data_IF_398630883563
#
_entry.id   IF_398630883563
#
_cell.length_a   1.000
_cell.length_b   1.000
_cell.length_c   1.000
_cell.angle_alpha   90.00
_cell.angle_beta   90.00
_cell.angle_gamma   90.00
#
_symmetry.space_group_name_H-M   'P 1'
#
loop_
_entity.id
_entity.type
_entity.pdbx_description
1 polymer ?
#
# COMPACT_ATOMS: atom_id res chain seq x y z
N UNK A 1 -30.77 -6.83 -3.06
CA UNK A 1 -29.76 -7.76 -3.21
C UNK A 1 -29.13 -7.70 -1.23
N UNK A 2 -28.40 -8.76 -1.21
CA UNK A 2 -27.74 -8.92 0.43
C UNK A 2 -26.27 -7.82 0.58
N UNK A 3 -26.03 -6.93 1.13
CA UNK A 3 -24.86 -5.82 1.20
C UNK A 3 -24.15 -6.92 1.35
N UNK A 4 -23.05 -6.63 0.32
CA UNK A 4 -21.69 -7.64 -0.04
C UNK A 4 -20.57 -7.39 1.02
N UNK A 5 -20.33 -8.32 1.23
CA UNK A 5 -18.75 -8.13 2.39
C UNK A 5 -17.81 -7.67 2.76
N UNK A 6 -17.79 -7.51 1.13
CA UNK A 6 -15.98 -6.81 1.01
C UNK A 6 -15.94 -6.05 -0.72
N UNK A 7 -16.08 -5.02 -0.93
CA UNK A 7 -15.51 -4.11 -1.96
C UNK A 7 -14.05 -4.28 -2.48
N UNK A 8 -14.17 -5.00 -3.59
CA UNK A 8 -12.58 -5.00 -4.52
C UNK A 8 -12.85 -3.72 -5.63
N UNK A 9 -11.62 -3.34 -5.49
CA UNK A 9 -11.33 -1.85 -5.74
C UNK A 9 -10.15 -1.63 -7.35
N UNK A 10 -10.65 -1.81 -8.43
CA UNK A 10 -9.66 -2.09 -9.04
C UNK A 10 -9.58 -0.41 -10.11
N UNK A 11 -8.64 -0.22 -9.79
CA UNK A 11 -8.32 1.29 -10.80
C UNK A 11 -7.90 1.04 -12.12
N UNK A 12 -7.91 1.67 -13.15
CA UNK A 12 -7.84 1.69 -14.47
C UNK A 12 -7.09 2.95 -15.14
N UNK A 13 -5.77 2.67 -16.13
CA UNK A 13 -5.51 3.43 -16.66
C UNK A 13 -4.71 3.12 -17.87
N UNK A 14 -5.17 2.86 -19.03
CA UNK A 14 -5.05 2.02 -20.30
C UNK A 14 -4.12 0.59 -20.08
N UNK A 15 -5.08 -0.53 -19.51
CA UNK A 15 -5.04 -1.30 -19.32
C UNK A 15 -5.87 -2.70 -20.21
N UNK A 16 -5.92 -2.33 -20.91
CA UNK A 16 -6.92 -3.43 -21.81
C UNK A 16 -6.45 -4.86 -21.60
N UNK A 17 -5.02 -4.66 -21.94
CA UNK A 17 -3.81 -6.40 -22.27
C UNK A 17 -4.56 -6.82 -20.42
N UNK A 18 -4.40 -6.40 -19.46
CA UNK A 18 -4.48 -7.40 -18.64
C UNK A 18 -5.46 -7.02 -17.52
N UNK A 19 -6.25 -6.89 -18.06
CA UNK A 19 -7.74 -6.35 -16.90
C UNK A 19 -8.63 -7.26 -17.25
N UNK A 20 -9.06 -8.16 -17.92
CA UNK A 20 -9.58 -9.35 -18.24
C UNK A 20 -9.36 -10.71 -17.05
N UNK A 21 -7.83 -10.71 -17.20
CA UNK A 21 -7.42 -11.89 -16.33
C UNK A 21 -7.45 -11.20 -14.90
N UNK A 22 -7.10 -10.00 -14.22
CA UNK A 22 -7.93 -9.55 -13.42
C UNK A 22 -9.30 -9.55 -12.79
N UNK A 23 -9.86 -9.07 -13.66
CA UNK A 23 -11.33 -9.65 -13.63
C UNK A 23 -11.72 -11.18 -13.42
N UNK A 24 -11.07 -11.83 -14.20
CA UNK A 24 -11.84 -13.04 -14.22
C UNK A 24 -10.84 -13.93 -12.67
N UNK A 25 -10.05 -13.60 -12.45
CA UNK A 25 -9.32 -13.27 -11.06
C UNK A 25 -10.00 -13.46 -9.45
N UNK A 26 -10.86 -12.27 -10.06
CA UNK A 26 -12.27 -12.16 -8.59
C UNK A 26 -13.29 -13.15 -9.13
N UNK A 27 -13.88 -13.31 -9.97
CA UNK A 27 -14.96 -14.13 -10.49
C UNK A 27 -14.83 -15.34 -9.91
N UNK A 28 -13.23 -16.14 -10.21
CA UNK A 28 -13.03 -17.50 -9.62
C UNK A 28 -12.69 -17.54 -8.45
N UNK A 29 -12.78 -16.39 -7.66
CA UNK A 29 -11.87 -16.51 -6.30
C UNK A 29 -13.33 -17.49 -5.34
N UNK A 30 -12.49 -18.38 -4.64
CA UNK A 30 -14.00 -18.89 -3.47
C UNK A 30 -14.80 -17.60 -2.78
N UNK A 31 -14.62 -16.17 -2.55
CA UNK A 31 -15.57 -15.85 -1.84
C UNK A 31 -16.13 -14.86 -2.36
N UNK A 32 -17.44 -15.47 -2.54
CA UNK A 32 -18.79 -14.65 -3.57
C UNK A 32 -19.21 -13.83 -3.19
N UNK A 33 -19.32 -13.48 -1.60
CA UNK A 33 -20.15 -12.31 -1.26
C UNK A 33 -19.31 -11.04 -1.36
N UNK A 34 -19.03 -10.48 -2.61
CA UNK A 34 -18.44 -8.98 -2.68
C UNK A 34 -19.17 -8.44 -3.83
N UNK A 35 -18.61 -7.17 -3.75
CA UNK A 35 -18.95 -6.45 -5.20
C UNK A 35 -17.53 -5.81 -5.70
N UNK A 36 -17.61 -5.88 -6.91
CA UNK A 36 -16.33 -5.43 -7.83
C UNK A 36 -16.69 -3.97 -8.46
N UNK A 37 -15.63 -3.30 -7.84
CA UNK A 37 -15.84 -1.56 -8.67
C UNK A 37 -14.46 -1.34 -9.35
N UNK A 38 -15.20 -1.07 -10.49
CA UNK A 38 -13.72 -1.20 -11.67
C UNK A 38 -13.80 0.58 -11.54
N UNK A 39 -12.68 1.37 -11.50
CA UNK A 39 -12.96 2.87 -11.84
C UNK A 39 -12.10 3.30 -12.88
N UNK A 40 -12.39 3.84 -14.04
CA UNK A 40 -11.24 3.97 -15.23
C UNK A 40 -11.11 5.09 -14.97
N UNK A 41 -9.62 5.49 -15.35
CA UNK A 41 -9.32 6.95 -15.73
C UNK A 41 -8.75 7.97 -16.39
N UNK A 42 -9.78 7.78 -17.58
CA UNK A 42 -9.72 8.23 -18.59
C UNK A 42 -8.89 7.54 -19.57
N UNK A 43 -8.74 5.90 -20.07
CA UNK A 43 -8.44 5.32 -20.55
C UNK A 43 -8.52 5.65 -21.98
N UNK A 44 -7.64 5.81 -22.77
CA UNK A 44 -8.09 5.61 -24.42
C UNK A 44 -7.51 4.54 -25.25
N UNK A 45 -7.60 3.02 -24.51
CA UNK A 45 -7.47 1.94 -25.38
C UNK A 45 -8.88 1.26 -24.61
N UNK A 46 -9.15 0.15 -25.38
CA UNK A 46 -10.13 -0.93 -24.96
C UNK A 46 -10.55 -1.39 -23.50
N UNK A 47 -10.10 -0.12 -22.72
CA UNK A 47 -9.89 -1.19 -20.74
C UNK A 47 -11.73 -0.55 -20.83
N UNK A 48 -12.39 0.53 -21.23
CA UNK A 48 -13.72 0.93 -20.41
C UNK A 48 -14.57 0.00 -21.49
N UNK A 49 -13.97 -0.54 -22.90
CA UNK A 49 -15.46 -1.50 -22.96
C UNK A 49 -15.16 -2.83 -22.86
N UNK A 50 -14.22 -3.14 -22.66
CA UNK A 50 -13.94 -4.57 -21.82
C UNK A 50 -14.51 -4.93 -20.85
N UNK A 51 -14.43 -3.73 -19.67
CA UNK A 51 -14.78 -3.78 -18.35
C UNK A 51 -16.58 -3.89 -18.35
N UNK A 52 -16.86 -2.64 -19.29
CA UNK A 52 -18.22 -2.81 -19.53
C UNK A 52 -18.91 -4.09 -19.78
N UNK A 53 -18.12 -5.42 -20.42
CA UNK A 53 -18.65 -6.35 -21.34
C UNK A 53 -18.94 -7.21 -20.17
N UNK A 54 -17.76 -7.15 -19.19
CA UNK A 54 -18.01 -7.71 -17.82
C UNK A 54 -18.96 -7.54 -17.10
N UNK A 55 -19.15 -6.37 -16.60
CA UNK A 55 -20.34 -5.92 -15.60
C UNK A 55 -21.97 -6.30 -16.35
N UNK A 56 -21.71 -6.16 -17.88
CA UNK A 56 -23.02 -6.64 -18.56
C UNK A 56 -23.56 -8.09 -18.35
N UNK A 57 -22.49 -8.95 -18.10
CA UNK A 57 -22.35 -10.54 -17.50
C UNK A 57 -22.31 -10.47 -15.75
N UNK A 58 -22.09 -9.99 -14.97
CA UNK A 58 -22.04 -9.71 -13.77
C UNK A 58 -21.94 -8.94 -13.24
N UNK A 59 -23.81 -8.86 -12.64
CA UNK A 59 -24.22 -7.44 -11.98
C UNK A 59 -23.35 -7.10 -10.41
N UNK A 60 -22.50 -8.40 -9.86
CA UNK A 60 -21.36 -7.91 -9.04
C UNK A 60 -20.40 -6.73 -8.99
N UNK A 61 -19.76 -6.78 -10.86
CA UNK A 61 -19.26 -5.92 -11.54
C UNK A 61 -20.11 -4.15 -11.59
N UNK A 62 -19.44 -3.32 -11.33
CA UNK A 62 -19.67 -1.71 -11.14
C UNK A 62 -18.36 -1.51 -11.57
N UNK A 63 -18.83 -0.66 -12.92
CA UNK A 63 -17.85 0.42 -13.78
C UNK A 63 -17.92 1.43 -13.86
N UNK A 64 -17.26 2.21 -13.58
CA UNK A 64 -17.09 4.13 -13.50
C UNK A 64 -16.09 4.53 -14.70
N UNK A 65 -16.36 5.63 -14.80
CA UNK A 65 -15.06 6.45 -15.34
C UNK A 65 -15.12 7.86 -15.14
N UNK A 66 -13.97 8.70 -14.72
CA UNK A 66 -13.44 9.49 -14.26
C UNK A 66 -13.86 10.63 -15.86
N UNK A 67 -13.94 11.58 -16.08
CA UNK A 67 -13.87 12.82 -17.05
C UNK A 67 -12.70 12.80 -17.32
N UNK A 68 -11.97 13.27 -16.68
CA UNK A 68 -10.34 13.08 -16.56
C UNK A 68 -9.76 12.43 -15.70
N UNK A 69 -8.14 12.00 -16.27
CA UNK A 69 -7.02 11.45 -15.21
C UNK A 69 -7.16 12.07 -13.87
N UNK A 70 -7.04 11.63 -13.14
CA UNK A 70 -7.59 12.05 -11.71
C UNK A 70 -5.82 11.56 -10.65
N UNK A 71 -4.90 10.88 -11.54
CA UNK A 71 -3.96 10.31 -11.04
C UNK A 71 -4.16 8.64 -9.97
N UNK A 72 -2.75 7.99 -9.71
CA UNK A 72 -3.38 6.86 -8.77
C UNK A 72 -4.22 7.05 -7.48
N UNK A 73 -3.38 7.73 -6.73
CA UNK A 73 -4.22 7.30 -5.67
C UNK A 73 -5.87 8.64 -5.30
N UNK A 74 -5.73 9.65 -6.11
CA UNK A 74 -6.96 10.15 -6.20
C UNK A 74 -8.17 9.56 -6.75
N UNK A 75 -7.81 8.53 -8.22
CA UNK A 75 -8.44 7.48 -8.75
C UNK A 75 -8.84 6.03 -7.62
N UNK A 76 -8.12 5.82 -6.69
CA UNK A 76 -8.12 5.20 -5.82
C UNK A 76 -9.17 4.88 -4.20
N UNK A 77 -8.87 6.78 -4.71
CA UNK A 77 -10.33 7.50 -3.22
C UNK A 77 -11.50 7.30 -3.91
N UNK A 78 -11.63 7.88 -5.36
CA UNK A 78 -12.48 7.78 -5.96
C UNK A 78 -13.17 6.18 -5.85
N UNK A 79 -12.64 5.46 -6.43
CA UNK A 79 -13.07 3.94 -6.55
C UNK A 79 -13.84 3.87 -4.76
N UNK A 80 -13.11 3.61 -3.86
CA UNK A 80 -13.50 3.39 -2.75
C UNK A 80 -14.81 4.22 -1.82
N UNK A 81 -15.10 5.31 -2.89
CA UNK A 81 -16.40 6.55 -2.48
C UNK A 81 -17.49 5.57 -3.17
N UNK A 82 -17.52 4.68 -3.94
CA UNK A 82 -18.35 3.83 -4.61
C UNK A 82 -18.64 2.65 -4.10
N UNK A 83 -17.27 2.31 -3.11
CA UNK A 83 -17.84 1.09 -2.04
C UNK A 83 -19.01 0.65 -0.80
N UNK A 84 -19.35 -0.24 -0.88
CA UNK A 84 -20.97 -0.52 0.18
C UNK A 84 -20.08 -1.73 1.38
N UNK A 85 -19.17 -2.77 0.52
CA UNK A 85 -19.10 -3.46 1.75
C UNK A 85 -18.19 -3.05 3.08
N UNK A 86 -18.12 -3.74 4.13
CA UNK A 86 -17.86 -3.87 5.58
C UNK A 86 -16.26 -3.82 5.33
N UNK A 87 -16.32 -4.43 4.48
CA UNK A 87 -14.47 -4.35 4.14
C UNK A 87 -13.91 -3.48 2.35
N UNK A 88 -13.00 -3.24 2.49
CA UNK A 88 -12.40 -2.95 1.28
C UNK A 88 -10.91 -3.29 0.84
N UNK A 89 -10.52 -3.28 -0.40
CA UNK A 89 -9.22 -4.10 -0.89
C UNK A 89 -9.15 -3.44 -1.82
N UNK A 90 -8.00 -3.10 -2.86
CA UNK A 90 -7.23 -2.91 -3.83
C UNK A 90 -6.68 -4.09 -4.59
N UNK A 91 -7.14 -4.09 -5.85
CA UNK A 91 -6.69 -4.82 -6.87
C UNK A 91 -6.57 -4.25 -8.15
N UNK A 92 -4.57 -3.85 -9.03
CA UNK A 92 -4.54 -3.13 -9.71
C UNK A 92 -4.93 -3.79 -10.87
N UNK A 93 -4.86 -3.45 -12.49
CA UNK A 93 -5.66 -3.84 -13.16
C UNK A 93 -4.90 -4.70 -14.41
N UNK A 94 -3.64 -4.53 -14.11
CA UNK A 94 -2.25 -5.67 -13.99
C UNK A 94 -1.81 -6.39 -13.27
N UNK A 95 -2.86 -6.88 -12.34
CA UNK A 95 -2.28 -8.00 -11.19
C UNK A 95 -3.65 -9.31 -11.08
N UNK A 96 -3.25 -10.28 -10.18
CA UNK A 96 -4.47 -11.02 -10.08
C UNK A 96 -4.72 -11.59 -8.97
N UNK A 97 -5.75 -11.46 -8.29
CA UNK A 97 -6.01 -12.93 -6.73
C UNK A 97 -5.56 -13.98 -7.32
N UNK A 98 -5.15 -14.93 -5.91
CA UNK A 98 -5.04 -16.16 -5.93
C UNK A 98 -6.69 -16.52 -5.45
N UNK A 99 -7.01 -17.39 -5.43
CA UNK A 99 -8.11 -18.10 -5.30
C UNK A 99 -8.81 -18.10 -4.19
N UNK A 100 -7.95 -18.41 -2.62
CA UNK A 100 -8.51 -18.18 -1.84
C UNK A 100 -7.93 -16.39 -1.02
N UNK A 101 -7.71 -15.54 -1.70
CA UNK A 101 -7.05 -14.71 -1.07
C UNK A 101 -8.50 -14.18 -0.16
N UNK A 102 -9.38 -13.51 -0.62
CA UNK A 102 -10.18 -12.91 0.09
C UNK A 102 -11.08 -13.56 1.50
N UNK A 103 -10.81 -14.99 1.12
CA UNK A 103 -11.13 -15.79 2.32
C UNK A 103 -10.08 -15.58 3.42
N UNK A 104 -8.83 -15.30 3.24
CA UNK A 104 -7.95 -15.22 3.92
C UNK A 104 -7.94 -14.30 4.61
N UNK A 105 -8.50 -12.98 4.33
CA UNK A 105 -7.95 -11.71 4.78
C UNK A 105 -9.38 -11.47 5.21
N UNK A 106 -10.74 -11.66 4.77
CA UNK A 106 -12.26 -11.46 5.61
C UNK A 106 -12.03 -12.35 6.81
N UNK A 107 -11.16 -13.64 6.62
CA UNK A 107 -11.21 -14.49 7.99
C UNK A 107 -10.52 -13.81 9.16
N UNK A 108 -9.62 -13.86 9.00
CA UNK A 108 -8.09 -13.02 9.51
C UNK A 108 -9.09 -11.96 10.39
N UNK A 109 -9.92 -11.10 9.85
CA UNK A 109 -10.70 -9.48 9.96
C UNK A 109 -11.90 -9.76 10.98
N UNK A 110 -12.32 -11.13 10.72
CA UNK A 110 -13.66 -10.95 11.26
C UNK A 110 -13.03 -12.10 12.64
N UNK A 111 -11.90 -12.37 12.66
CA UNK A 111 -11.34 -13.49 14.22
C UNK A 111 -10.47 -12.42 14.59
N UNK A 112 -10.22 -11.09 14.87
CA UNK A 112 -10.05 -10.09 15.15
C UNK A 112 -10.59 -8.48 15.15
N UNK A 113 -12.03 -9.07 15.02
CA UNK A 113 -12.94 -7.42 15.12
C UNK A 113 -12.06 -5.93 15.56
N UNK A 114 -11.70 -5.89 16.70
CA UNK A 114 -10.62 -5.03 16.96
C UNK A 114 -9.79 -4.27 15.71
N UNK A 115 -9.52 -5.04 15.14
CA UNK A 115 -8.14 -4.54 13.83
C UNK A 115 -9.07 -3.51 12.66
N UNK A 116 -8.36 -2.42 12.89
CA UNK A 116 -8.94 -1.59 11.83
C UNK A 116 -8.45 -1.84 10.41
N UNK A 117 -7.10 -2.73 10.02
CA UNK A 117 -6.76 -3.23 8.71
C UNK A 117 -6.10 -4.52 9.09
N UNK A 118 -5.72 -5.26 7.74
CA UNK A 118 -4.95 -6.49 8.07
C UNK A 118 -4.16 -6.17 6.17
N UNK A 119 -2.26 -6.54 7.00
CA UNK A 119 -1.39 -6.93 6.09
C UNK A 119 -1.28 -8.17 6.04
N UNK A 120 -0.85 -9.02 4.39
CA UNK A 120 0.04 -9.94 4.27
C UNK A 120 1.95 -9.39 4.60
N UNK A 121 2.20 -10.56 5.51
CA UNK A 121 3.63 -10.42 6.15
C UNK A 121 4.53 -11.71 4.93
N UNK A 122 5.39 -11.45 4.41
CA UNK A 122 5.89 -12.43 3.29
C UNK A 122 7.69 -12.45 4.03
N UNK A 123 7.51 -12.05 5.06
CA UNK A 123 8.92 -11.83 5.51
C UNK A 123 9.64 -13.07 6.09
N UNK A 124 10.68 -13.63 6.48
CA UNK A 124 11.07 -15.06 7.12
C UNK A 124 10.25 -15.40 8.30
N UNK A 125 10.32 -14.42 9.60
CA UNK A 125 8.84 -14.36 10.26
C UNK A 125 7.88 -14.26 10.28
N UNK A 126 7.09 -14.46 9.44
CA UNK A 126 5.65 -13.98 8.81
C UNK A 126 4.77 -15.85 10.02
N UNK A 127 3.72 -14.99 10.75
CA UNK A 127 3.12 -15.57 11.43
C UNK A 127 2.58 -17.08 10.86
N UNK A 128 2.65 -18.00 11.71
CA UNK A 128 1.67 -19.49 10.89
C UNK A 128 0.13 -19.35 11.02
N UNK A 129 -0.42 -18.27 11.62
CA UNK A 129 -1.71 -17.76 12.00
C UNK A 129 -2.08 -16.34 12.15
N UNK A 130 -2.78 -15.90 11.54
CA UNK A 130 -3.25 -14.02 11.68
C UNK A 130 -2.72 -13.65 13.27
N UNK A 131 -2.25 -12.88 13.19
CA UNK A 131 -2.01 -12.08 14.76
C UNK A 131 -2.85 -11.08 15.00
N UNK A 132 -2.82 -10.11 16.07
CA UNK A 132 -3.43 -8.81 16.37
C UNK A 132 -1.99 -7.95 16.94
N UNK A 133 -1.51 -6.62 16.27
CA UNK A 133 -0.54 -6.26 16.77
C UNK A 133 -1.31 -4.24 17.22
N UNK A 134 -0.83 -4.25 18.06
CA UNK A 134 -1.57 -2.91 18.62
C UNK A 134 -0.58 -2.13 17.92
N UNK A 135 -0.92 -0.67 18.04
CA UNK A 135 -0.37 0.62 17.50
C UNK A 135 1.25 0.30 17.25
N UNK A 136 1.83 0.99 18.37
CA UNK A 136 2.96 0.76 18.89
C UNK A 136 3.92 -0.43 18.54
N UNK A 137 3.40 -1.56 18.83
CA UNK A 137 3.78 -3.01 18.42
C UNK A 137 3.49 -3.09 16.99
N UNK A 138 3.10 -2.69 15.70
CA UNK A 138 2.81 -2.55 15.03
C UNK A 138 4.26 -2.13 14.34
N UNK A 139 3.98 -0.48 14.84
CA UNK A 139 5.85 -0.04 14.01
C UNK A 139 6.86 -0.54 14.63
N UNK A 140 7.08 -1.12 16.04
CA UNK A 140 8.15 -1.76 16.35
C UNK A 140 8.60 -3.17 15.65
N UNK A 141 7.53 -4.12 15.70
CA UNK A 141 7.30 -5.02 14.35
C UNK A 141 8.37 -4.88 13.37
N UNK A 142 7.42 -3.65 12.45
CA UNK A 142 8.38 -2.89 11.34
C UNK A 142 9.24 -2.65 11.28
N UNK A 143 9.90 -1.44 12.12
CA UNK A 143 11.00 -0.60 12.14
C UNK A 143 12.48 -2.02 12.84
N UNK A 144 12.51 -2.72 13.59
CA UNK A 144 12.81 -4.38 14.07
C UNK A 144 13.28 -4.94 12.90
N UNK A 145 12.39 -5.19 11.80
CA UNK A 145 12.49 -6.22 11.00
C UNK A 145 11.75 -7.33 11.17
N UNK A 146 11.04 -7.75 12.49
CA UNK A 146 10.50 -8.81 12.88
C UNK A 146 9.35 -8.98 11.75
N UNK A 147 8.45 -7.73 10.94
CA UNK A 147 7.25 -8.16 10.08
C UNK A 147 7.43 -6.65 10.03
N UNK A 148 8.41 -6.25 8.82
CA UNK A 148 8.42 -5.20 7.80
C UNK A 148 7.20 -5.36 6.27
N UNK A 149 5.89 -5.14 7.47
CA UNK A 149 4.71 -4.51 6.52
C UNK A 149 4.58 -3.47 5.65
N UNK A 150 5.01 -1.98 6.38
CA UNK A 150 4.46 -1.09 5.81
C UNK A 150 5.11 -0.45 3.75
N UNK A 151 5.71 -1.52 3.46
CA UNK A 151 6.13 -1.29 2.36
C UNK A 151 5.43 -2.70 1.38
N UNK A 152 3.99 -3.02 2.08
CA UNK A 152 3.66 -3.83 1.13
C UNK A 152 2.48 -2.83 0.24
N UNK A 153 2.03 -3.17 -0.99
CA UNK A 153 1.17 -2.73 -2.02
C UNK A 153 -0.07 -2.64 -1.63
N UNK A 154 -0.99 -2.16 -2.20
CA UNK A 154 -2.26 -2.44 -1.80
C UNK A 154 -3.04 -3.57 -1.52
N UNK A 155 -2.73 -4.42 -2.77
CA UNK A 155 -3.16 -5.69 -3.21
C UNK A 155 -3.34 -6.52 -2.36
N UNK A 156 -2.17 -6.65 -0.84
CA UNK A 156 -1.83 -7.33 0.29
C UNK A 156 -2.42 -6.40 1.31
N UNK A 157 -3.52 -5.56 1.28
CA UNK A 157 -3.99 -5.05 2.08
C UNK A 157 -5.47 -5.44 2.51
N UNK A 158 -6.04 -5.03 3.59
CA UNK A 158 -7.51 -5.37 3.39
C UNK A 158 -8.05 -4.17 4.78
N UNK A 159 -8.98 -3.56 4.30
CA UNK A 159 -9.10 -2.25 5.46
C UNK A 159 -10.57 -2.16 5.68
N UNK A 160 -11.04 -1.96 6.84
CA UNK A 160 -12.52 -1.60 7.31
C UNK A 160 -12.71 -0.07 6.88
N UNK A 161 -13.92 -0.38 5.85
CA UNK A 161 -14.64 0.84 5.35
C UNK A 161 -14.22 2.09 5.62
N UNK A 162 -15.05 1.93 7.03
CA UNK A 162 -15.25 3.41 8.04
C UNK A 162 -13.50 3.56 8.20
N UNK A 163 -13.20 2.73 8.89
CA UNK A 163 -11.44 3.14 9.46
C UNK A 163 -10.77 3.94 7.94
N UNK A 164 -11.00 3.54 6.59
CA UNK A 164 -10.38 4.20 5.80
C UNK A 164 -10.79 5.82 5.19
N UNK A 165 -12.34 5.69 5.44
CA UNK A 165 -13.21 6.93 5.45
C UNK A 165 -12.93 8.10 6.32
N UNK A 166 -12.34 7.31 7.57
CA UNK A 166 -11.93 7.79 9.45
C UNK A 166 -10.47 9.01 9.09
N UNK A 167 -9.56 7.80 8.07
CA UNK A 167 -8.39 8.35 7.84
C UNK A 167 -7.93 9.38 6.79
N UNK A 168 -9.37 9.66 5.99
CA UNK A 168 -9.22 10.55 5.10
C UNK A 168 -9.08 9.80 3.50
N UNK A 169 -8.37 8.46 3.47
CA UNK A 169 -7.76 7.68 2.32
C UNK A 169 -7.05 8.45 2.29
N UNK A 170 -6.34 7.91 1.11
CA UNK A 170 -4.93 8.22 1.03
C UNK A 170 -4.48 9.96 0.16
N UNK A 171 -3.51 10.39 1.20
CA UNK A 171 -3.13 11.55 0.95
C UNK A 171 -2.75 11.85 -0.70
N UNK A 172 -2.72 11.12 -1.38
CA UNK A 172 -2.37 11.43 -3.26
C UNK A 172 -0.43 11.77 -2.86
N UNK A 173 0.35 11.30 -1.88
CA UNK A 173 1.98 10.80 -1.90
C UNK A 173 1.80 10.31 -3.31
N UNK A 174 2.51 10.76 -4.78
CA UNK A 174 2.62 9.92 -5.52
C UNK A 174 3.81 8.90 -5.00
N UNK A 175 3.57 7.34 -5.17
CA UNK A 175 4.92 6.63 -5.17
C UNK A 175 4.87 6.32 -3.61
N UNK A 176 4.41 6.95 -2.47
CA UNK A 176 5.03 6.24 -0.92
C UNK A 176 3.51 6.12 -0.48
N UNK A 177 2.53 6.50 -0.91
CA UNK A 177 0.94 7.05 -0.29
C UNK A 177 0.29 5.60 -0.05
N UNK A 178 0.80 3.97 -0.35
CA UNK A 178 0.59 3.33 0.51
C UNK A 178 1.16 2.60 1.67
N UNK A 179 2.52 3.01 1.34
CA UNK A 179 3.65 3.11 2.97
C UNK A 179 2.91 4.78 3.85
N UNK A 180 2.46 5.15 3.52
CA UNK A 180 2.41 6.53 4.07
C UNK A 180 1.26 5.84 4.86
N UNK A 181 -0.48 5.18 4.29
CA UNK A 181 -1.25 4.89 4.75
C UNK A 181 -1.37 4.16 5.97
N UNK A 182 -0.42 2.87 5.77
CA UNK A 182 0.00 1.90 6.52
C UNK A 182 0.92 2.45 7.72
N UNK A 183 1.50 3.58 7.92
CA UNK A 183 1.63 4.15 8.74
C UNK A 183 0.49 4.97 9.63
N UNK A 184 -0.15 5.50 9.14
CA UNK A 184 -1.65 6.77 9.15
C UNK A 184 -2.75 5.43 10.36
N UNK A 185 -2.90 4.30 9.69
CA UNK A 185 -3.98 3.48 10.20
C UNK A 185 -2.93 2.72 11.37
N UNK A 186 -1.74 2.28 11.12
CA UNK A 186 -0.83 1.76 12.57
C UNK A 186 -1.03 2.62 13.62
N UNK A 187 -0.65 4.15 12.84
CA UNK A 187 -0.88 4.89 14.28
C UNK A 187 -2.45 4.80 15.23
N UNK A 188 -2.88 4.31 14.38
CA UNK A 188 -4.51 4.61 15.57
C UNK A 188 -5.18 3.53 15.48
N UNK A 189 -5.21 2.24 14.75
CA UNK A 189 -5.97 1.01 14.71
C UNK A 189 -4.89 -0.12 15.26
N UNK A 190 -5.25 -1.28 15.51
CA UNK A 190 -4.46 -2.75 16.19
C UNK A 190 -4.44 -3.31 13.93
N UNK A 191 -3.51 -3.64 13.85
CA UNK A 191 -2.97 -4.24 12.63
C UNK A 191 -3.13 -5.53 12.63
N UNK A 192 -4.22 -6.76 11.98
CA UNK A 192 -3.80 -8.22 11.54
C UNK A 192 -2.92 -8.39 11.01
N UNK A 193 -2.01 -9.11 11.13
CA UNK A 193 -0.81 -9.82 10.38
C UNK A 193 -1.12 -11.03 10.02
N UNK A 194 -1.11 -11.02 8.52
CA UNK A 194 -1.65 -12.83 7.79
C UNK A 194 -0.56 -12.89 7.46
N UNK A 195 -0.56 -14.49 7.32
CA UNK A 195 0.61 -15.38 6.73
C UNK A 195 0.76 -15.10 5.14
N UNK A 196 1.76 -14.94 4.37
CA UNK A 196 1.66 -14.29 3.01
C UNK A 196 0.65 -14.92 2.01
N UNK A 197 -0.57 -14.06 1.32
CA UNK A 197 -1.16 -15.14 0.49
C UNK A 197 -1.11 -15.06 -0.95
N UNK A 198 -1.71 -15.32 -1.75
CA UNK A 198 -1.61 -15.97 -2.75
C UNK A 198 -2.26 -14.92 -3.76
N UNK A 199 -1.06 -13.87 -3.71
CA UNK A 199 -1.76 -12.69 -4.95
C UNK A 199 -0.56 -12.73 -5.84
N UNK A 200 -0.74 -12.66 -6.95
CA UNK A 200 0.12 -12.90 -8.40
C UNK A 200 0.55 -11.38 -8.65
N UNK A 201 1.33 -10.69 -8.13
CA UNK A 201 1.93 -9.64 -8.45
C UNK A 201 2.37 -9.75 -10.01
N UNK A 202 2.01 -9.02 -11.01
CA UNK A 202 2.60 -9.11 -12.55
C UNK A 202 3.91 -7.99 -12.39
N UNK A 203 5.13 -8.31 -13.20
CA UNK A 203 6.00 -7.73 -13.31
C UNK A 203 5.90 -7.63 -15.27
N UNK A 204 5.91 -6.18 -15.76
CA UNK A 204 5.92 -5.82 -17.07
C UNK A 204 6.25 -4.34 -16.71
N UNK A 205 6.99 -4.04 -18.65
CA UNK A 205 8.20 -3.07 -18.50
C UNK A 205 7.31 -1.67 -18.06
N UNK A 206 5.89 -1.15 -18.32
CA UNK A 206 5.14 -0.10 -18.17
C UNK A 206 4.87 0.53 -16.75
N UNK A 207 4.92 -1.25 -15.71
CA UNK A 207 4.88 -0.82 -14.58
C UNK A 207 5.54 0.57 -13.86
N UNK A 208 5.06 1.22 -13.16
CA UNK A 208 5.45 2.44 -12.37
C UNK A 208 6.94 2.01 -11.65
N UNK A 209 6.72 0.67 -10.98
CA UNK A 209 7.91 0.47 -10.57
C UNK A 209 9.26 0.14 -11.23
N UNK A 210 8.98 -0.50 -12.51
CA UNK A 210 10.08 -1.07 -13.52
C UNK A 210 10.28 0.11 -13.89
N UNK A 211 9.87 1.15 -14.10
CA UNK A 211 10.02 3.14 -14.73
C UNK A 211 11.04 3.74 -14.24
N UNK A 212 10.94 3.61 -12.91
CA UNK A 212 11.46 3.93 -11.49
C UNK A 212 13.01 3.71 -10.75
N UNK A 213 12.92 2.19 -11.15
CA UNK A 213 13.53 1.54 -10.11
C UNK A 213 15.12 1.76 -10.15
N UNK A 214 15.88 2.84 -11.45
CA UNK A 214 16.89 2.96 -11.61
C UNK A 214 16.96 4.20 -10.83
N UNK A 215 16.52 5.14 -10.36
CA UNK A 215 15.96 6.04 -9.72
C UNK A 215 16.66 6.19 -7.98
N UNK A 216 17.83 6.48 -7.30
CA UNK A 216 17.99 6.45 -6.12
C UNK A 216 17.65 6.91 -5.16
N UNK A 217 16.87 8.27 -5.53
CA UNK A 217 15.29 9.18 -5.27
C UNK A 217 14.41 7.82 -4.80
N UNK A 218 13.68 6.96 -4.91
CA UNK A 218 12.74 6.21 -5.06
C UNK A 218 12.57 5.70 -3.76
N UNK A 219 13.78 4.75 -3.79
CA UNK A 219 13.84 4.04 -2.37
C UNK A 219 14.55 5.34 -1.28
N UNK A 220 14.51 5.88 -1.35
CA UNK A 220 15.07 7.12 -0.50
C UNK A 220 14.05 8.06 -0.05
N UNK A 221 12.97 8.05 -1.05
CA UNK A 221 11.43 8.68 -0.53
C UNK A 221 10.91 7.81 0.92
N UNK A 222 10.75 6.72 0.64
CA UNK A 222 10.65 5.89 1.90
C UNK A 222 11.28 5.63 2.94
N UNK A 223 12.69 6.40 3.01
CA UNK A 223 13.66 6.46 4.13
C UNK A 223 13.15 7.82 5.14
N UNK A 224 12.69 8.74 3.91
CA UNK A 224 12.67 9.77 4.58
C UNK A 224 11.00 10.11 5.33
N UNK A 225 10.02 9.63 4.64
CA UNK A 225 8.53 9.82 5.07
C UNK A 225 8.53 8.86 6.12
N UNK A 226 9.27 7.47 5.94
CA UNK A 226 9.54 6.69 7.55
C UNK A 226 9.53 7.65 8.82
N UNK A 227 10.81 8.07 8.43
CA UNK A 227 11.21 9.26 9.58
C UNK A 227 10.33 10.57 10.26
N UNK A 228 9.71 10.90 8.94
CA UNK A 228 9.21 12.04 9.15
C UNK A 228 7.64 11.18 10.19
N UNK A 229 7.18 10.09 9.77
CA UNK A 229 6.00 9.43 10.37
C UNK A 229 6.78 9.27 11.36
N UNK A 230 7.85 8.83 12.08
CA UNK A 230 8.41 8.40 13.45
C UNK A 230 8.50 9.38 14.43
N UNK A 231 8.63 10.50 13.87
CA UNK A 231 9.27 11.94 14.41
C UNK A 231 7.95 12.65 14.76
N UNK A 232 6.42 12.47 14.07
CA UNK A 232 5.47 13.47 13.86
C UNK A 232 4.72 13.02 15.44
N UNK A 233 3.67 13.64 15.95
CA UNK A 233 2.64 13.71 17.25
C UNK A 233 2.09 12.40 16.67
N UNK A 234 1.80 11.88 15.85
CA UNK A 234 1.01 10.70 15.72
C UNK A 234 1.74 9.19 15.80
N UNK A 235 2.89 9.46 16.10
CA UNK A 235 3.74 8.02 16.13
C UNK A 235 3.30 7.23 17.36
N UNK A 236 2.62 6.27 17.37
CA UNK A 236 2.97 5.52 18.46
C UNK A 236 3.42 4.94 19.39
N UNK A 237 5.15 5.15 18.59
CA UNK A 237 6.05 4.95 20.35
C UNK A 237 6.32 6.52 20.85
N UNK A 238 6.72 6.05 22.04
CA UNK A 238 7.02 7.52 22.53
C UNK A 238 7.99 7.21 23.43
N UNK A 239 8.15 8.52 24.16
CA UNK A 239 9.67 8.42 24.83
C UNK A 239 10.75 8.14 24.64
N UNK A 240 11.77 7.54 24.91
CA UNK A 240 13.31 6.83 24.79
C UNK A 240 13.36 5.75 23.61
N UNK A 241 11.77 5.20 23.78
CA UNK A 241 11.87 4.21 22.23
C UNK A 241 11.91 5.00 20.98
N UNK A 242 10.96 6.26 21.00
CA UNK A 242 10.81 7.07 19.86
C UNK A 242 12.34 7.86 19.65
N UNK A 243 13.11 8.52 20.64
CA UNK A 243 13.42 8.83 20.97
C UNK A 243 15.02 7.86 19.86
N UNK A 244 14.90 6.37 20.29
CA UNK A 244 15.90 5.48 19.94
C UNK A 244 15.86 4.92 19.03
N UNK A 245 14.37 4.77 18.20
CA UNK A 245 13.83 4.78 16.82
C UNK A 245 14.40 6.13 15.61
N UNK A 246 13.88 7.07 15.93
CA UNK A 246 14.46 8.26 15.50
C UNK A 246 15.76 8.06 15.14
N UNK A 247 16.82 8.44 15.91
CA UNK A 247 17.91 7.86 15.89
C UNK A 247 18.48 7.04 14.57
N UNK A 248 18.24 5.78 15.06
CA UNK A 248 18.05 4.70 14.06
C UNK A 248 17.84 5.29 12.60
N UNK A 249 16.82 5.98 12.47
CA UNK A 249 16.32 6.17 10.99
C UNK A 249 17.73 7.20 10.74
N UNK A 250 18.08 8.57 11.38
CA UNK A 250 18.47 9.37 10.95
C UNK A 250 19.73 8.87 10.55
N UNK A 251 20.29 7.96 11.36
CA UNK A 251 21.66 7.49 10.98
C UNK A 251 21.68 6.41 9.67
N UNK A 252 20.69 5.44 9.22
CA UNK A 252 20.06 4.83 8.38
C UNK A 252 19.81 6.21 6.84
N UNK A 253 19.20 6.83 6.97
CA UNK A 253 19.36 8.53 6.03
C UNK A 253 20.80 8.26 5.87
N UNK A 254 21.43 9.09 6.70
CA UNK A 254 22.78 9.86 6.35
C UNK A 254 23.56 8.45 6.34
N UNK A 255 23.66 7.50 6.36
CA UNK A 255 24.28 6.47 4.95
C UNK A 255 24.07 6.53 4.19
N UNK A 256 22.52 6.15 3.86
CA UNK A 256 22.53 6.46 2.63
C UNK A 256 22.75 7.43 1.43
N UNK A 257 22.69 8.45 1.91
CA UNK A 257 23.53 9.99 1.39
C UNK A 257 24.88 9.37 1.04
N UNK A 258 25.80 9.49 2.79
CA UNK A 258 26.87 9.39 1.87
C UNK A 258 28.10 7.65 1.21
N UNK A 259 26.64 7.25 1.19
CA UNK A 259 27.25 5.99 0.57
C UNK A 259 26.67 5.96 -1.44
N UNK A 260 25.72 7.25 -1.30
CA UNK A 260 25.68 7.48 -2.71
C UNK A 260 26.53 7.67 -3.65
N UNK A 261 27.99 8.32 -2.66
CA UNK A 261 29.37 8.81 -3.72
C UNK A 261 29.52 7.78 -4.00
N UNK A 262 29.35 6.45 -3.63
CA UNK A 262 30.48 5.35 -4.28
C UNK A 262 29.30 4.37 -5.53
N UNK A 263 27.84 4.92 -5.35
CA UNK A 263 26.88 3.59 -6.15
C UNK A 263 26.69 4.86 -7.16
N UNK A 264 26.37 5.79 -6.90
CA UNK A 264 25.21 7.14 -8.17
C UNK A 264 26.29 8.02 -8.48
N UNK A 265 25.51 9.00 -8.87
CA UNK A 265 26.46 10.49 -9.76
C UNK A 265 26.35 11.06 -8.88
N UNK A 266 27.14 12.48 -8.44
CA UNK A 266 27.70 13.33 -8.04
C UNK A 266 25.88 13.61 -7.68
N UNK A 267 25.65 14.03 -9.27
CA UNK A 267 24.18 14.82 -9.62
C UNK A 267 23.26 14.09 -8.51
N UNK A 268 22.93 12.74 -8.44
CA UNK A 268 21.88 11.72 -7.54
C UNK A 268 22.47 11.94 -6.27
N UNK A 269 23.62 12.37 -5.53
CA UNK A 269 24.20 11.98 -4.25
C UNK A 269 23.42 13.72 -4.25
N UNK A 270 23.60 14.95 -4.51
CA UNK A 270 23.25 15.88 -4.06
C UNK A 270 22.09 16.08 -4.43
N UNK A 271 21.38 15.92 -5.32
CA UNK A 271 19.93 15.63 -5.13
C UNK A 271 19.39 14.73 -3.53
N UNK A 272 19.95 13.80 -3.62
CA UNK A 272 19.72 13.02 -2.30
C UNK A 272 19.48 13.75 -0.84
N UNK A 273 20.61 14.58 -0.68
CA UNK A 273 21.68 15.28 0.59
C UNK A 273 20.58 16.73 0.15
N UNK A 274 20.19 17.05 -0.79
CA UNK A 274 18.95 18.44 -1.10
C UNK A 274 17.63 17.91 0.04
N UNK A 275 16.86 16.40 -0.38
CA UNK A 275 16.22 16.55 0.07
C UNK A 275 16.10 15.80 1.73
N UNK A 276 17.32 15.54 2.40
CA UNK A 276 17.54 15.60 3.90
C UNK A 276 17.35 17.05 4.81
N UNK A 277 17.42 18.20 3.33
CA UNK A 277 17.42 19.51 4.44
C UNK A 277 18.53 19.59 5.55
N UNK A 278 19.42 18.68 5.59
CA UNK A 278 21.09 18.67 6.24
C UNK A 278 21.99 19.09 5.66
N UNK A 279 22.95 19.83 6.61
CA UNK A 279 24.26 20.15 5.98
C UNK A 279 25.01 18.71 6.06
N UNK A 280 26.31 18.60 5.10
CA UNK A 280 27.35 17.48 5.25
C UNK A 280 27.90 16.98 6.37
N UNK A 281 28.11 18.21 7.38
CA UNK A 281 28.37 18.36 8.71
C UNK A 281 27.47 17.27 9.56
N UNK A 282 26.15 17.68 9.33
CA UNK A 282 25.49 16.77 9.99
C UNK A 282 24.99 15.42 9.59
N UNK A 283 24.92 15.53 8.45
CA UNK A 283 24.90 14.20 7.98
C UNK A 283 26.65 13.36 8.37
N UNK A 284 27.46 13.39 8.20
CA UNK A 284 28.59 12.87 9.07
C UNK A 284 28.36 12.41 10.01
N UNK A 285 27.94 13.65 11.27
CA UNK A 285 27.62 13.64 12.58
C UNK A 285 26.34 12.14 12.78
N UNK A 286 25.21 12.68 12.28
CA UNK A 286 24.24 11.27 12.01
C UNK A 286 24.89 10.12 11.81
N UNK A 287 25.66 9.99 10.93
CA UNK A 287 25.80 8.42 10.62
C UNK A 287 26.60 7.79 11.49
N UNK A 288 27.64 8.19 12.15
CA UNK A 288 28.57 8.22 13.55
C UNK A 288 27.84 7.96 14.99
N UNK A 289 26.78 8.82 15.05
CA UNK A 289 25.83 8.57 16.57
C UNK A 289 25.45 7.63 16.88
#
# INVERSE_FOLDING_TARGET
>A
MKTPTISILTTVYNREKYLAECIESVQNGHFQAYEHIIVDDGSTDGSVALAQSYAAKDARIRVYQNETNLGDYPNRNQAASYATGKYIKYLDADDMHGRFMVDIMVDAMETFPEAGFGLFDYGPNKPLFPIVLQPAETYAAHYSGKHPVFGRSPINAIMKRDVFEEVGGFSGKRMVGDFEMWHILSARFPCTIMSAGPGFYREHEEQEMTLHRADPMWAFKYQLLGLEMCKGEGCPITGSEQTALVKKLERRLARTVLYSFKRNSIKDTLRLKKATGKTWVELVKDAFA
#
